data_IF_058508408400
#
_entry.id   IF_058508408400
#
_cell.length_a   1.000
_cell.length_b   1.000
_cell.length_c   1.000
_cell.angle_alpha   90.00
_cell.angle_beta   90.00
_cell.angle_gamma   90.00
#
_symmetry.space_group_name_H-M   'P 1'
#
loop_
_entity.id
_entity.type
_entity.pdbx_description
1 polymer ?
#
# COMPACT_ATOMS: atom_id res chain seq x y z
N UNK A 1 -29.15 9.22 25.13
CA UNK A 1 -27.82 8.58 24.18
C UNK A 1 -27.11 9.98 23.62
N UNK A 2 -25.66 9.65 23.59
CA UNK A 2 -25.20 10.47 23.20
C UNK A 2 -24.74 11.03 21.78
N UNK A 3 -25.12 11.52 20.88
CA UNK A 3 -25.10 11.69 19.88
C UNK A 3 -23.80 11.59 19.22
N UNK A 4 -23.63 10.85 18.52
CA UNK A 4 -22.32 10.32 17.66
C UNK A 4 -22.09 11.13 16.32
N UNK A 5 -20.95 11.91 16.24
CA UNK A 5 -20.68 12.99 15.28
C UNK A 5 -19.46 11.98 14.18
N UNK A 6 -19.52 12.33 13.02
CA UNK A 6 -18.10 12.29 12.38
C UNK A 6 -17.87 13.55 11.31
N UNK A 7 -16.81 13.71 11.01
CA UNK A 7 -16.04 15.05 10.69
C UNK A 7 -15.33 14.73 8.96
N UNK A 8 -15.92 15.17 7.82
CA UNK A 8 -14.87 15.58 6.77
C UNK A 8 -14.36 16.33 6.96
N UNK A 9 -13.08 16.43 6.53
CA UNK A 9 -12.30 17.90 6.31
C UNK A 9 -11.68 17.96 4.85
N UNK A 10 -12.19 19.01 3.89
CA UNK A 10 -11.69 19.00 2.39
C UNK A 10 -10.46 19.23 2.25
N UNK A 11 -9.69 20.50 3.46
CA UNK A 11 -8.39 20.93 3.08
C UNK A 11 -7.55 21.08 4.98
N UNK A 12 -6.27 21.36 4.20
CA UNK A 12 -5.07 21.06 5.07
C UNK A 12 -5.38 22.19 6.57
N UNK A 13 -5.92 23.78 5.78
CA UNK A 13 -6.14 24.45 6.72
C UNK A 13 -7.56 24.31 7.67
N UNK A 14 -8.12 23.23 8.05
CA UNK A 14 -9.64 23.12 7.98
C UNK A 14 -10.38 23.88 8.76
N UNK A 15 -10.35 24.88 7.50
CA UNK A 15 -11.13 26.13 7.09
C UNK A 15 -12.71 25.49 6.52
N UNK A 16 -12.75 24.27 5.82
CA UNK A 16 -14.14 24.00 5.32
C UNK A 16 -14.31 22.23 5.71
N UNK A 17 -15.00 22.14 6.32
CA UNK A 17 -15.71 20.39 7.16
C UNK A 17 -16.99 20.45 7.21
N UNK A 18 -17.44 19.09 6.53
CA UNK A 18 -18.91 18.67 7.03
C UNK A 18 -18.96 17.78 7.93
N UNK A 19 -20.14 17.84 9.05
CA UNK A 19 -20.32 17.10 10.18
C UNK A 19 -21.58 16.23 9.76
N UNK A 20 -20.90 15.23 9.41
CA UNK A 20 -22.15 13.72 9.49
C UNK A 20 -22.69 13.05 11.05
N UNK A 21 -23.76 12.47 11.14
CA UNK A 21 -24.33 12.02 12.34
C UNK A 21 -23.62 10.46 12.19
N UNK A 22 -22.89 9.88 12.72
CA UNK A 22 -22.05 8.67 12.67
C UNK A 22 -22.90 7.51 12.47
N UNK A 23 -23.76 7.43 12.78
CA UNK A 23 -24.94 6.06 12.88
C UNK A 23 -25.89 5.85 11.56
N UNK A 24 -25.84 7.53 10.81
CA UNK A 24 -27.02 7.59 10.51
C UNK A 24 -26.34 7.81 8.11
N UNK A 25 -24.99 7.75 8.94
CA UNK A 25 -24.53 8.82 7.99
C UNK A 25 -24.80 9.57 6.94
N UNK A 26 -25.78 10.98 7.51
CA UNK A 26 -26.58 11.90 6.92
C UNK A 26 -25.65 12.94 7.21
N UNK A 27 -25.41 14.22 6.39
CA UNK A 27 -25.10 15.32 6.88
C UNK A 27 -25.63 16.40 7.49
N UNK A 28 -25.63 16.65 8.71
CA UNK A 28 -26.35 17.78 9.10
C UNK A 28 -26.04 18.95 8.73
N UNK A 29 -27.79 19.28 8.52
CA UNK A 29 -28.12 20.24 7.75
C UNK A 29 -27.77 21.98 9.32
N UNK A 30 -27.69 21.65 10.36
CA UNK A 30 -27.43 22.38 11.44
C UNK A 30 -26.06 21.92 12.13
N UNK A 31 -24.80 21.40 12.00
CA UNK A 31 -23.69 20.96 12.73
C UNK A 31 -23.63 21.85 13.76
N UNK A 32 -23.38 20.86 14.46
CA UNK A 32 -22.60 21.67 16.00
C UNK A 32 -20.80 22.60 15.55
N UNK A 33 -20.74 23.63 16.32
CA UNK A 33 -19.88 24.29 15.67
C UNK A 33 -18.60 24.09 16.92
N UNK A 34 -17.45 23.57 15.90
CA UNK A 34 -16.36 23.05 16.46
C UNK A 34 -15.52 23.87 15.56
N UNK A 35 -13.79 24.06 16.40
CA UNK A 35 -12.86 24.36 15.72
C UNK A 35 -12.08 22.92 15.77
N UNK A 36 -11.92 22.19 14.64
CA UNK A 36 -11.23 20.79 14.66
C UNK A 36 -9.81 20.97 14.96
N UNK A 37 -9.12 22.17 14.67
CA UNK A 37 -7.78 21.91 15.23
C UNK A 37 -7.44 22.61 16.81
N UNK A 38 -7.96 23.08 17.13
CA UNK A 38 -8.35 22.80 18.70
C UNK A 38 -8.90 22.04 19.84
N UNK A 39 -9.85 21.29 18.86
CA UNK A 39 -10.23 20.31 19.66
C UNK A 39 -9.48 18.97 19.16
N UNK A 40 -8.37 18.82 18.59
CA UNK A 40 -7.36 17.66 17.77
C UNK A 40 -8.36 16.59 17.09
N UNK A 41 -9.17 17.37 16.35
CA UNK A 41 -9.97 16.45 15.77
C UNK A 41 -9.11 16.29 14.02
N UNK A 42 -9.18 14.86 13.39
CA UNK A 42 -8.83 14.63 12.02
C UNK A 42 -9.64 14.76 11.19
N UNK A 43 -9.39 14.32 9.66
CA UNK A 43 -10.47 13.73 8.90
C UNK A 43 -10.77 12.46 9.30
N UNK A 44 -12.27 12.27 9.21
CA UNK A 44 -13.03 10.91 9.34
C UNK A 44 -12.85 10.49 11.16
N UNK A 45 -12.78 11.30 11.99
CA UNK A 45 -12.82 11.18 13.43
C UNK A 45 -14.10 11.09 13.89
N UNK A 46 -14.42 10.13 14.76
CA UNK A 46 -16.11 10.45 15.27
C UNK A 46 -15.60 10.74 16.31
N UNK A 47 -16.54 11.56 17.05
CA UNK A 47 -16.54 12.18 18.30
C UNK A 47 -17.94 12.48 18.90
N UNK A 48 -17.49 12.89 20.09
CA UNK A 48 -19.27 13.17 21.18
C UNK A 48 -19.39 14.84 21.92
N UNK A 49 -20.21 15.29 21.40
CA UNK A 49 -19.81 16.51 22.81
C UNK A 49 -20.76 16.56 23.65
N UNK A 50 -19.93 16.17 24.80
CA UNK A 50 -20.37 16.74 26.32
C UNK A 50 -20.22 18.28 26.73
N UNK A 51 -21.31 18.46 27.51
CA UNK A 51 -20.84 20.09 28.07
C UNK A 51 -20.31 21.36 27.35
N UNK A 52 -20.38 20.66 26.05
CA UNK A 52 -19.52 21.85 24.68
C UNK A 52 -17.81 21.30 24.97
N UNK A 53 -17.71 20.39 25.76
CA UNK A 53 -16.41 19.62 25.26
C UNK A 53 -16.41 18.77 23.73
N UNK A 54 -14.98 18.50 23.64
CA UNK A 54 -15.22 17.56 22.26
C UNK A 54 -14.34 16.51 22.55
N UNK A 55 -15.11 15.16 22.24
CA UNK A 55 -14.66 13.87 23.00
C UNK A 55 -14.36 13.17 22.06
N UNK A 56 -12.97 12.46 21.67
CA UNK A 56 -12.82 11.62 20.90
C UNK A 56 -12.91 10.13 21.14
N UNK A 57 -14.00 9.67 20.27
CA UNK A 57 -14.38 8.31 19.97
C UNK A 57 -13.67 6.95 19.28
N UNK A 58 -13.22 7.74 18.07
CA UNK A 58 -12.92 7.13 17.41
C UNK A 58 -12.24 7.91 16.11
N UNK A 59 -10.87 7.08 15.87
CA UNK A 59 -10.04 7.71 14.65
C UNK A 59 -9.04 7.28 14.03
N UNK A 60 -9.79 7.23 12.63
CA UNK A 60 -8.97 5.88 11.54
C UNK A 60 -7.38 6.14 11.43
N UNK A 61 -7.38 7.86 11.69
CA UNK A 61 -5.99 8.58 10.98
C UNK A 61 -4.28 7.75 12.27
N UNK A 62 -5.59 8.00 13.86
CA UNK A 62 -4.24 7.54 14.80
C UNK A 62 -4.44 5.87 14.85
N UNK A 63 -5.01 5.23 14.25
CA UNK A 63 -4.62 3.66 14.58
C UNK A 63 -4.07 3.51 13.09
N UNK A 64 -4.05 4.42 12.17
CA UNK A 64 -3.34 3.81 10.65
C UNK A 64 -2.05 3.51 10.92
N UNK A 65 -1.81 2.13 10.52
CA UNK A 65 0.10 1.57 10.38
C UNK A 65 0.89 2.42 9.90
N UNK A 66 0.60 3.34 8.79
CA UNK A 66 0.79 4.12 8.30
C UNK A 66 0.58 5.59 7.61
N UNK A 67 1.13 6.81 7.55
CA UNK A 67 0.94 7.65 6.95
C UNK A 67 1.91 7.82 5.87
N UNK A 68 1.86 8.36 4.46
CA UNK A 68 2.91 9.15 3.71
C UNK A 68 3.07 10.59 3.20
N UNK A 69 4.23 10.56 3.87
CA UNK A 69 4.06 12.26 3.74
C UNK A 69 5.25 13.07 3.19
N UNK A 70 5.98 14.33 2.87
CA UNK A 70 7.09 14.72 2.82
C UNK A 70 7.90 15.70 4.02
N UNK A 71 8.99 15.08 4.40
CA UNK A 71 9.51 15.10 5.76
C UNK A 71 10.36 16.94 4.77
N UNK A 72 10.55 17.97 5.44
CA UNK A 72 10.48 19.21 4.78
C UNK A 72 12.01 19.11 6.06
N UNK A 73 12.90 19.24 5.00
CA UNK A 73 14.76 19.43 5.82
C UNK A 73 15.35 20.79 5.06
N UNK A 74 14.40 21.24 3.58
CA UNK A 74 15.43 22.60 2.73
C UNK A 74 14.88 23.64 3.81
N UNK A 75 15.37 24.19 4.23
CA UNK A 75 15.96 25.73 5.00
C UNK A 75 16.30 25.49 6.20
N UNK A 76 16.42 24.33 6.59
CA UNK A 76 17.33 23.81 8.19
C UNK A 76 16.15 24.36 9.28
N UNK A 77 14.96 25.00 9.11
CA UNK A 77 14.20 24.90 10.13
C UNK A 77 13.48 23.97 10.56
N UNK A 78 13.63 24.20 12.57
CA UNK A 78 13.62 23.10 13.12
C UNK A 78 12.76 23.81 13.99
N UNK A 79 11.52 22.87 14.60
CA UNK A 79 10.53 23.10 15.70
C UNK A 79 10.69 22.40 17.16
N UNK A 80 11.78 22.71 17.32
CA UNK A 80 12.70 21.82 18.69
C UNK A 80 13.07 20.55 18.85
N UNK A 81 13.94 19.97 20.19
CA UNK A 81 14.54 19.22 19.93
C UNK A 81 13.65 18.20 21.03
N UNK A 82 14.10 16.88 20.06
CA UNK A 82 13.58 15.47 21.27
C UNK A 82 14.67 14.81 21.21
N UNK A 83 15.53 13.91 22.32
CA UNK A 83 16.32 13.75 22.68
C UNK A 83 17.80 13.97 21.81
N UNK A 84 18.04 12.88 20.71
CA UNK A 84 19.29 13.54 19.87
C UNK A 84 18.99 13.87 18.34
N UNK A 85 17.31 14.16 18.44
CA UNK A 85 16.73 14.33 17.32
C UNK A 85 15.77 15.92 17.38
N UNK A 86 16.14 16.83 16.20
CA UNK A 86 15.19 17.83 15.78
C UNK A 86 13.87 17.68 15.33
N UNK A 87 12.61 18.20 15.59
CA UNK A 87 11.69 17.57 15.04
C UNK A 87 11.86 19.01 13.22
N UNK A 88 11.01 18.20 12.25
CA UNK A 88 11.13 19.34 11.14
C UNK A 88 9.52 18.66 10.99
N UNK A 89 8.96 19.81 10.10
CA UNK A 89 7.77 19.85 9.29
C UNK A 89 7.72 18.77 8.60
N UNK A 90 6.64 17.92 8.57
CA UNK A 90 5.90 17.19 7.80
C UNK A 90 4.79 16.37 7.17
N UNK A 91 4.84 17.00 5.82
CA UNK A 91 3.32 17.54 5.04
C UNK A 91 2.91 15.87 4.46
N UNK A 92 1.60 15.81 4.82
CA UNK A 92 1.15 14.20 4.62
C UNK A 92 0.77 14.29 2.86
N UNK A 93 0.67 13.13 2.65
CA UNK A 93 -0.21 13.38 1.24
C UNK A 93 -1.52 13.55 0.90
N UNK A 94 -2.18 12.71 1.85
CA UNK A 94 -3.23 13.42 2.36
C UNK A 94 -3.69 14.85 2.45
N UNK A 95 -4.22 15.64 1.63
CA UNK A 95 -4.41 16.76 2.25
C UNK A 95 -5.41 17.17 3.37
N UNK A 96 -6.10 16.59 3.78
CA UNK A 96 -7.08 16.07 4.63
C UNK A 96 -6.64 16.74 5.72
N UNK A 97 -5.36 16.10 5.98
CA UNK A 97 -4.87 15.90 6.97
C UNK A 97 -3.47 17.42 7.09
N UNK A 98 -3.53 17.55 8.86
CA UNK A 98 -2.40 18.85 9.31
C UNK A 98 -0.78 17.99 9.36
N UNK A 99 -0.53 19.24 9.01
CA UNK A 99 0.97 19.15 8.96
C UNK A 99 1.79 18.58 10.42
N UNK A 100 2.05 17.61 10.92
CA UNK A 100 2.79 17.03 11.37
C UNK A 100 4.34 17.30 11.68
N UNK A 101 4.70 17.07 13.20
CA UNK A 101 5.94 17.15 13.59
C UNK A 101 6.83 15.92 13.68
N UNK A 102 8.01 15.74 13.21
CA UNK A 102 8.26 14.52 13.05
C UNK A 102 10.07 14.58 13.94
N UNK A 103 10.38 13.78 14.60
CA UNK A 103 11.93 14.16 14.94
C UNK A 103 12.61 13.68 14.18
N UNK A 104 13.11 14.07 13.92
CA UNK A 104 14.79 13.16 12.81
C UNK A 104 16.15 13.51 12.87
N UNK A 105 17.01 12.99 12.32
CA UNK A 105 18.76 13.26 12.75
C UNK A 105 18.82 13.05 10.97
N UNK A 106 19.40 14.49 11.08
CA UNK A 106 19.90 14.99 9.42
C UNK A 106 21.64 13.99 9.79
N UNK A 107 21.92 13.24 8.63
CA UNK A 107 23.00 12.50 8.73
C UNK A 107 23.48 14.31 8.04
N UNK A 108 24.85 14.65 8.87
CA UNK A 108 25.99 15.42 8.21
C UNK A 108 26.96 15.28 6.78
N UNK A 109 25.92 15.59 5.77
CA UNK A 109 27.19 15.78 4.70
C UNK A 109 27.32 16.63 4.75
N UNK A 110 28.83 17.09 3.86
CA UNK A 110 29.06 18.62 2.96
C UNK A 110 28.15 19.41 2.16
N UNK A 111 26.80 19.15 2.01
CA UNK A 111 26.10 19.71 1.57
C UNK A 111 25.16 20.76 2.36
N UNK A 112 25.29 22.21 1.90
CA UNK A 112 24.94 23.55 2.41
C UNK A 112 23.35 23.13 2.41
N UNK A 113 22.63 22.23 1.36
CA UNK A 113 20.98 22.29 1.27
C UNK A 113 20.62 20.85 1.38
N UNK A 114 19.46 20.45 2.42
CA UNK A 114 19.47 19.36 2.72
C UNK A 114 17.84 19.21 1.58
N UNK A 115 17.90 17.66 0.78
CA UNK A 115 16.81 17.54 0.00
C UNK A 115 15.63 17.17 0.93
N UNK A 116 14.68 17.61 0.75
CA UNK A 116 13.44 17.16 1.66
C UNK A 116 13.47 15.42 0.84
N UNK A 117 12.27 14.74 1.94
CA UNK A 117 12.63 13.59 1.95
C UNK A 117 11.15 12.80 1.82
N UNK A 118 10.86 11.76 0.99
CA UNK A 118 9.38 10.56 1.19
C UNK A 118 9.62 9.94 2.47
N UNK A 119 8.99 10.26 3.23
CA UNK A 119 9.11 9.05 4.45
C UNK A 119 7.19 8.93 4.81
N UNK A 120 7.79 7.86 5.53
CA UNK A 120 6.10 6.93 5.53
C UNK A 120 6.53 7.22 7.38
N UNK A 121 5.14 7.76 8.02
CA UNK A 121 5.28 7.25 9.82
C UNK A 121 4.34 7.46 10.14
N UNK A 122 4.06 7.04 11.63
CA UNK A 122 2.65 6.91 12.29
C UNK A 122 2.03 8.37 13.47
N UNK A 123 1.24 7.83 13.38
CA UNK A 123 0.41 9.66 14.54
C UNK A 123 1.36 9.01 16.10
N UNK A 124 1.93 9.52 16.52
CA UNK A 124 2.01 9.56 17.55
C UNK A 124 1.27 10.29 19.01
N UNK A 125 0.92 11.37 18.89
CA UNK A 125 0.05 12.39 19.90
C UNK A 125 0.16 13.66 19.34
N UNK A 126 -0.95 14.71 19.62
CA UNK A 126 -1.34 15.81 19.23
C UNK A 126 -1.87 16.63 20.59
N UNK A 127 -0.50 17.36 21.32
CA UNK A 127 -0.95 18.11 22.39
C UNK A 127 -0.63 19.43 22.04
N UNK A 128 0.36 19.84 21.37
CA UNK A 128 0.47 21.44 20.96
C UNK A 128 -0.28 21.73 19.34
N UNK A 129 0.25 22.75 18.87
CA UNK A 129 -0.17 23.72 17.61
C UNK A 129 -0.40 21.95 16.61
N UNK A 130 0.83 21.19 16.27
CA UNK A 130 0.93 20.73 15.61
C UNK A 130 1.09 19.22 15.89
N UNK A 131 0.58 18.38 15.31
CA UNK A 131 0.52 16.40 15.80
C UNK A 131 1.69 16.38 15.26
N UNK A 132 2.39 15.14 16.49
CA UNK A 132 3.48 14.84 16.30
C UNK A 132 3.91 13.43 15.81
N UNK A 133 4.30 12.52 15.06
CA UNK A 133 4.58 11.29 14.37
C UNK A 133 5.77 10.76 14.53
N UNK A 134 5.97 9.58 14.52
CA UNK A 134 7.25 8.79 14.28
C UNK A 134 7.26 8.26 13.75
N UNK A 135 8.38 8.65 12.93
CA UNK A 135 9.21 8.09 11.40
C UNK A 135 8.91 6.56 11.85
N UNK A 136 8.55 5.99 10.51
CA UNK A 136 8.71 4.26 10.42
C UNK A 136 9.92 4.09 9.23
N UNK A 137 9.85 4.34 8.22
CA UNK A 137 10.67 4.60 7.19
C UNK A 137 10.81 6.14 6.19
N UNK A 138 12.20 6.36 5.71
CA UNK A 138 12.53 6.96 4.90
C UNK A 138 13.02 6.48 3.46
N UNK A 139 12.26 6.76 2.61
CA UNK A 139 11.80 6.41 1.23
C UNK A 139 13.11 6.29 0.21
N UNK A 140 13.35 8.13 0.19
CA UNK A 140 14.55 8.61 -0.38
C UNK A 140 14.38 10.10 -0.75
N UNK A 141 15.15 10.62 -1.47
CA UNK A 141 14.76 12.46 -1.39
C UNK A 141 13.48 12.17 -2.72
N UNK A 142 13.16 13.71 -2.27
CA UNK A 142 12.33 13.81 -2.80
C UNK A 142 12.34 14.31 -4.46
N UNK A 143 13.71 14.97 -4.84
CA UNK A 143 14.30 14.94 -6.31
C UNK A 143 15.03 13.83 -6.93
N UNK A 144 14.97 12.59 -6.50
CA UNK A 144 14.91 10.95 -6.78
C UNK A 144 13.53 10.44 -7.56
N UNK A 145 13.79 10.10 -8.95
CA UNK A 145 12.02 9.39 -9.70
C UNK A 145 11.70 8.06 -8.84
N UNK A 146 12.92 7.62 -8.99
CA UNK A 146 12.85 6.23 -8.35
C UNK A 146 12.52 6.19 -6.63
N UNK A 147 12.87 6.90 -6.02
CA UNK A 147 12.03 6.99 -4.78
C UNK A 147 10.66 7.86 -4.67
N UNK A 148 10.21 8.70 -5.57
CA UNK A 148 8.88 8.97 -6.14
C UNK A 148 8.10 7.93 -6.37
N UNK A 149 8.18 6.78 -7.19
CA UNK A 149 7.69 6.00 -7.63
C UNK A 149 7.21 4.80 -5.83
N UNK A 150 8.63 4.53 -5.46
CA UNK A 150 8.11 3.85 -3.86
C UNK A 150 7.35 5.16 -3.36
N UNK A 151 7.40 5.83 -3.55
CA UNK A 151 6.30 6.88 -2.74
C UNK A 151 5.08 6.82 -3.24
N UNK A 152 4.53 6.48 -4.28
CA UNK A 152 3.36 6.25 -4.20
C UNK A 152 2.90 5.05 -4.28
N UNK A 153 3.56 4.24 -3.80
CA UNK A 153 2.92 3.18 -3.71
C UNK A 153 2.42 3.17 -1.82
N UNK A 154 2.94 3.86 -1.69
CA UNK A 154 2.83 4.11 0.06
C UNK A 154 1.23 5.05 0.32
N UNK A 155 1.45 5.90 -0.51
CA UNK A 155 -0.05 6.60 -1.00
C UNK A 155 -1.13 6.12 -1.45
N UNK A 156 -1.09 5.32 -2.17
CA UNK A 156 -2.42 4.25 -2.54
C UNK A 156 -2.70 2.86 -1.81
N UNK A 157 -1.74 2.88 -0.40
CA UNK A 157 -1.90 1.73 -0.07
C UNK A 157 -1.94 0.46 -0.72
N UNK A 158 -0.41 0.45 -1.75
CA UNK A 158 -0.48 -0.64 -2.62
C UNK A 158 1.14 -1.54 -2.30
N UNK A 159 1.45 -0.64 -1.22
CA UNK A 159 2.92 -1.36 -0.65
C UNK A 159 2.96 -2.95 0.07
N UNK A 160 3.11 -3.56 -0.30
CA UNK A 160 3.16 -4.95 0.24
C UNK A 160 4.48 -5.42 -0.18
N UNK A 161 5.20 -5.78 0.41
CA UNK A 161 6.67 -6.70 0.17
C UNK A 161 6.53 -8.23 -0.14
N UNK A 162 6.97 -8.90 -0.86
CA UNK A 162 6.66 -10.74 -1.18
C UNK A 162 8.24 -10.69 -1.19
N UNK A 163 9.22 -9.90 -0.18
CA UNK A 163 10.42 -10.75 0.01
C UNK A 163 10.11 -11.86 0.50
N UNK A 164 9.46 -12.40 1.98
CA UNK A 164 9.06 -13.40 1.87
C UNK A 164 8.64 -14.39 1.10
N UNK A 165 7.81 -14.10 0.43
CA UNK A 165 7.17 -15.54 -0.84
C UNK A 165 8.34 -15.32 -1.66
N UNK A 166 9.07 -14.46 -1.94
CA UNK A 166 10.35 -15.00 -2.88
C UNK A 166 11.60 -15.94 -2.16
N UNK A 167 11.79 -15.54 -1.18
CA UNK A 167 12.98 -16.38 -0.08
C UNK A 167 12.33 -17.74 0.14
N UNK A 168 11.35 -18.04 0.14
CA UNK A 168 10.67 -19.42 0.64
C UNK A 168 10.43 -19.85 -0.81
N UNK A 169 10.48 -19.31 -1.77
CA UNK A 169 9.92 -20.16 -3.03
C UNK A 169 10.97 -20.24 -3.69
N UNK A 170 12.16 -19.46 -3.52
CA UNK A 170 13.35 -19.86 -4.07
C UNK A 170 14.48 -21.01 -3.42
N UNK A 171 13.77 -21.22 -1.96
CA UNK A 171 14.69 -21.55 -0.99
C UNK A 171 13.98 -23.01 -1.41
N UNK A 172 12.68 -23.53 -1.85
CA UNK A 172 12.19 -24.77 -2.25
C UNK A 172 12.19 -25.15 -3.31
N UNK A 173 12.85 -24.14 -4.57
CA UNK A 173 13.09 -24.56 -5.97
C UNK A 173 14.48 -24.78 -6.02
N UNK A 174 15.35 -24.52 -4.55
CA UNK A 174 16.70 -25.45 -4.57
C UNK A 174 17.15 -26.44 -3.99
N UNK A 175 15.82 -27.41 -3.78
CA UNK A 175 15.73 -28.64 -3.03
C UNK A 175 15.61 -29.72 -4.33
N UNK A 176 14.45 -29.46 -5.26
CA UNK A 176 14.56 -29.95 -6.12
C UNK A 176 14.04 -28.94 -7.42
N UNK A 177 14.02 -29.42 -8.47
CA UNK A 177 14.17 -28.84 -9.99
C UNK A 177 12.01 -28.44 -10.38
N UNK A 178 11.75 -27.88 -10.67
CA UNK A 178 10.90 -27.48 -11.82
C UNK A 178 9.91 -28.88 -12.09
N UNK A 179 11.03 -29.85 -12.82
CA UNK A 179 10.53 -30.94 -13.54
C UNK A 179 9.61 -32.01 -12.27
N UNK A 180 10.73 -31.92 -11.43
CA UNK A 180 10.12 -32.92 -9.80
C UNK A 180 9.21 -32.23 -9.08
N UNK A 181 8.45 -31.11 -9.13
CA UNK A 181 7.27 -30.37 -9.05
C UNK A 181 6.26 -30.34 -9.59
N UNK A 182 6.95 -30.41 -10.84
CA UNK A 182 6.06 -30.83 -11.69
C UNK A 182 4.95 -32.19 -12.01
N UNK A 183 6.04 -33.11 -11.83
CA UNK A 183 5.73 -34.13 -11.52
C UNK A 183 5.04 -34.89 -10.44
N UNK A 184 5.50 -34.44 -9.50
CA UNK A 184 4.53 -34.12 -8.15
C UNK A 184 3.09 -33.81 -8.43
N UNK A 185 2.85 -32.46 -8.81
CA UNK A 185 1.50 -31.91 -9.40
C UNK A 185 0.72 -32.89 -10.35
N UNK A 186 1.29 -33.12 -10.77
CA UNK A 186 0.74 -34.54 -12.10
C UNK A 186 0.29 -35.52 -11.80
N UNK A 187 1.26 -36.08 -11.09
CA UNK A 187 0.78 -37.34 -10.19
C UNK A 187 -0.12 -37.22 -9.03
N UNK A 188 -0.66 -36.16 -8.20
CA UNK A 188 -1.48 -36.13 -7.09
C UNK A 188 -3.59 -35.51 -7.63
N UNK A 189 -3.07 -35.13 -8.88
CA UNK A 189 -4.09 -34.26 -9.21
C UNK A 189 -4.76 -35.08 -10.91
N UNK A 190 -6.02 -35.22 -10.97
CA UNK A 190 -6.75 -35.44 -12.26
C UNK A 190 -6.41 -34.76 -13.20
N UNK A 191 -4.82 -34.39 -13.61
CA UNK A 191 -4.56 -33.51 -14.42
C UNK A 191 -4.22 -34.59 -15.74
N UNK A 192 -4.80 -33.85 -17.48
CA UNK A 192 -5.23 -34.33 -18.31
C UNK A 192 -4.18 -33.63 -19.01
N UNK A 193 -2.89 -33.97 -19.77
CA UNK A 193 -1.74 -33.53 -20.81
C UNK A 193 -2.51 -33.50 -21.77
N UNK A 194 -2.47 -32.26 -22.56
CA UNK A 194 -2.41 -31.76 -23.92
C UNK A 194 -1.72 -31.08 -24.40
N UNK A 195 -0.38 -31.59 -24.19
CA UNK A 195 0.93 -30.76 -24.57
C UNK A 195 0.82 -30.96 -25.99
N UNK A 196 0.27 -32.37 -26.80
CA UNK A 196 -0.53 -32.18 -27.83
C UNK A 196 -1.21 -31.92 -28.81
N UNK A 197 -1.98 -30.86 -28.33
CA UNK A 197 -3.05 -30.06 -28.90
C UNK A 197 -2.04 -28.34 -29.20
N UNK A 198 -2.58 -28.24 -30.66
CA UNK A 198 -2.49 -27.11 -31.23
C UNK A 198 -2.76 -25.86 -29.59
N UNK A 199 -1.54 -24.90 -29.28
CA UNK A 199 -2.29 -24.11 -28.11
C UNK A 199 -1.57 -22.97 -28.56
N UNK A 200 -2.22 -21.90 -28.39
CA UNK A 200 -1.62 -20.45 -28.84
C UNK A 200 -1.90 -19.22 -27.90
N UNK A 201 -1.28 -18.91 -27.46
CA UNK A 201 -0.97 -17.27 -26.88
C UNK A 201 -1.39 -16.13 -27.54
N UNK A 202 -2.18 -15.15 -27.25
CA UNK A 202 -2.20 -14.08 -28.51
C UNK A 202 -2.03 -12.49 -27.17
N UNK A 203 -0.87 -11.99 -27.28
CA UNK A 203 -0.45 -11.21 -26.29
C UNK A 203 1.04 -10.37 -27.85
N UNK A 204 1.35 -9.21 -26.71
CA UNK A 204 2.17 -8.71 -27.20
C UNK A 204 2.89 -9.26 -27.23
N UNK A 205 4.58 -8.75 -28.54
CA UNK A 205 5.63 -9.14 -28.55
C UNK A 205 6.36 -9.10 -27.12
N UNK A 206 6.34 -8.04 -26.71
CA UNK A 206 7.00 -7.69 -25.08
C UNK A 206 6.33 -8.52 -24.11
N UNK A 207 5.19 -9.24 -23.85
CA UNK A 207 4.99 -9.67 -22.88
C UNK A 207 5.38 -10.73 -22.47
N UNK A 208 5.56 -11.17 -20.92
CA UNK A 208 6.21 -11.91 -20.62
C UNK A 208 5.34 -12.55 -19.63
N UNK A 209 4.58 -12.01 -18.85
CA UNK A 209 3.11 -12.89 -18.43
C UNK A 209 2.31 -13.36 -19.33
N UNK A 210 2.32 -14.26 -19.36
CA UNK A 210 1.09 -14.98 -20.41
C UNK A 210 0.51 -15.89 -19.53
N UNK A 211 -0.99 -15.44 -19.43
CA UNK A 211 -1.57 -16.18 -17.84
C UNK A 211 -2.62 -16.58 -18.68
N UNK A 212 -3.32 -16.15 -20.12
CA UNK A 212 -3.98 -17.50 -20.65
C UNK A 212 -3.84 -17.89 -22.18
N UNK A 213 -4.28 -18.61 -22.62
CA UNK A 213 -4.09 -19.74 -24.11
C UNK A 213 -5.52 -19.99 -24.37
N UNK A 214 -5.69 -20.38 -25.61
CA UNK A 214 -6.19 -21.12 -26.34
C UNK A 214 -5.37 -22.28 -26.98
N UNK A 215 -6.58 -23.72 -26.61
CA UNK A 215 -5.61 -24.67 -26.83
C UNK A 215 -7.10 -25.42 -28.16
N UNK A 216 -6.70 -25.98 -29.57
CA UNK A 216 -7.58 -26.32 -30.60
C UNK A 216 -7.27 -28.14 -30.39
N UNK A 217 -8.01 -28.87 -30.66
CA UNK A 217 -8.03 -29.88 -31.60
C UNK A 217 -8.76 -30.67 -32.09
N UNK A 218 -8.35 -30.50 -33.70
CA UNK A 218 -9.78 -30.87 -34.59
C UNK A 218 -9.43 -32.58 -34.50
N UNK A 219 -10.95 -32.94 -34.47
CA UNK A 219 -11.56 -34.06 -34.49
C UNK A 219 -11.93 -35.20 -35.65
N UNK A 220 -12.75 -34.11 -36.64
CA UNK A 220 -13.03 -34.58 -37.92
C UNK A 220 -12.99 -33.18 -38.79
N UNK A 221 -13.26 -33.55 -39.52
CA UNK A 221 -13.49 -31.92 -40.67
C UNK A 221 -14.89 -31.17 -40.18
N UNK A 222 -15.82 -31.87 -39.70
CA UNK A 222 -16.65 -30.58 -39.36
C UNK A 222 -16.98 -30.48 -37.89
N UNK A 223 -15.88 -30.99 -36.59
CA UNK A 223 -16.13 -30.67 -35.03
C UNK A 223 -14.51 -30.61 -35.07
N UNK A 224 -14.11 -29.14 -33.76
CA UNK A 224 -13.01 -29.48 -33.49
C UNK A 224 -13.26 -28.82 -31.83
N UNK A 225 -12.68 -29.19 -31.30
CA UNK A 225 -12.47 -28.99 -30.01
C UNK A 225 -11.89 -27.53 -29.95
N UNK A 226 -12.23 -26.35 -28.79
CA UNK A 226 -11.64 -24.99 -28.48
C UNK A 226 -11.70 -25.41 -26.88
N UNK A 227 -10.00 -25.28 -26.39
CA UNK A 227 -10.07 -24.93 -25.18
C UNK A 227 -9.36 -23.75 -24.57
N UNK A 228 -9.76 -23.44 -23.27
CA UNK A 228 -9.24 -21.74 -22.57
C UNK A 228 -8.63 -22.79 -21.63
N UNK A 229 -6.82 -21.60 -21.61
CA UNK A 229 -6.29 -22.31 -20.69
C UNK A 229 -6.05 -21.03 -19.61
N UNK A 230 -6.04 -21.14 -18.34
CA UNK A 230 -5.38 -20.25 -17.70
C UNK A 230 -4.94 -20.67 -16.61
N UNK A 231 -3.66 -20.24 -15.99
CA UNK A 231 -2.63 -20.24 -15.23
C UNK A 231 -3.03 -20.85 -14.21
N UNK A 232 -2.51 -21.54 -13.30
CA UNK A 232 -3.01 -22.12 -12.08
C UNK A 232 -1.72 -22.56 -11.43
N UNK A 233 -1.85 -20.80 -10.46
CA UNK A 233 -0.63 -20.99 -9.42
C UNK A 233 -1.07 -21.48 -7.96
N UNK A 234 -2.08 -22.10 -8.09
CA UNK A 234 -2.63 -22.61 -6.57
C UNK A 234 -1.65 -24.21 -6.47
N UNK A 235 -1.67 -25.08 -7.58
CA UNK A 235 -0.86 -25.91 -6.89
C UNK A 235 0.89 -25.93 -6.77
N UNK A 236 1.23 -24.32 -7.28
CA UNK A 236 2.86 -24.24 -7.10
C UNK A 236 2.72 -23.91 -5.65
N UNK A 237 1.43 -23.01 -4.96
CA UNK A 237 1.11 -22.30 -3.56
C UNK A 237 1.23 -23.60 -2.83
N UNK A 238 0.33 -24.84 -3.46
CA UNK A 238 0.11 -26.02 -2.30
C UNK A 238 1.57 -26.84 -1.91
N UNK A 239 2.06 -26.90 -3.39
CA UNK A 239 3.27 -27.82 -3.46
C UNK A 239 4.52 -27.83 -2.84
N UNK A 240 4.65 -26.24 -2.85
CA UNK A 240 6.00 -25.51 -2.11
C UNK A 240 5.38 -24.92 -0.91
N UNK A 241 4.29 -25.38 -0.87
CA UNK A 241 3.74 -24.67 0.95
C UNK A 241 3.96 -23.05 0.90
N UNK A 242 3.50 -22.24 0.21
CA UNK A 242 3.96 -21.15 0.26
C UNK A 242 2.32 -19.77 0.54
N UNK A 243 1.64 -20.54 1.36
CA UNK A 243 0.04 -19.73 1.49
C UNK A 243 0.42 -19.06 2.53
N UNK A 244 1.14 -19.36 3.93
CA UNK A 244 1.71 -18.78 5.05
C UNK A 244 2.65 -17.27 4.22
N UNK A 245 3.28 -17.61 3.59
CA UNK A 245 4.33 -16.59 3.25
C UNK A 245 3.69 -15.42 1.70
N UNK A 246 2.12 -15.97 1.33
CA UNK A 246 2.14 -14.44 0.87
C UNK A 246 1.03 -13.42 1.51
N UNK A 247 1.73 -12.41 -0.07
CA UNK A 247 1.59 -10.98 0.83
C UNK A 247 0.29 -10.84 0.63
N UNK A 248 -0.09 -9.31 1.00
CA UNK A 248 -1.63 -8.38 0.45
C UNK A 248 -0.96 -7.85 -0.35
N UNK A 249 -0.56 -8.26 -1.65
CA UNK A 249 -0.64 -7.48 -2.75
C UNK A 249 -1.38 -8.34 -3.42
N UNK A 250 -2.21 -7.89 -3.83
CA UNK A 250 -3.41 -8.24 -4.72
C UNK A 250 -3.53 -7.87 -6.13
N UNK A 251 -2.36 -7.09 -7.15
CA UNK A 251 -2.15 -7.22 -8.38
C UNK A 251 -0.67 -7.00 -8.42
N UNK A 252 0.09 -7.32 -9.79
CA UNK A 252 1.01 -6.67 -10.26
C UNK A 252 1.06 -5.31 -10.62
N UNK A 253 2.06 -4.31 -10.50
CA UNK A 253 2.05 -3.20 -10.47
C UNK A 253 3.13 -2.78 -11.43
N UNK A 254 2.35 -1.96 -12.71
CA UNK A 254 3.27 -1.29 -13.99
C UNK A 254 3.47 -0.15 -13.80
N UNK A 255 4.84 0.30 -13.60
CA UNK A 255 5.40 1.53 -12.85
C UNK A 255 6.45 1.97 -14.31
N UNK A 256 6.70 3.05 -14.83
CA UNK A 256 7.80 3.32 -15.93
C UNK A 256 9.32 2.67 -15.77
N UNK A 257 9.23 2.75 -14.07
CA UNK A 257 11.00 2.25 -13.91
C UNK A 257 10.92 0.51 -13.87
N UNK A 258 9.62 -0.18 -13.22
CA UNK A 258 9.88 -1.31 -13.38
C UNK A 258 8.40 -1.89 -12.94
N UNK A 259 8.01 -3.19 -13.43
CA UNK A 259 6.93 -4.13 -12.52
C UNK A 259 7.37 -4.20 -10.98
N UNK A 260 6.19 -4.23 -10.70
CA UNK A 260 6.11 -4.59 -9.14
C UNK A 260 5.33 -5.77 -9.10
N UNK A 261 5.77 -7.33 -9.38
CA UNK A 261 5.19 -8.94 -9.09
C UNK A 261 4.39 -8.96 -8.26
N UNK A 262 2.91 -9.29 -8.07
CA UNK A 262 2.30 -9.81 -7.01
C UNK A 262 2.99 -11.32 -7.11
N UNK A 263 3.42 -11.97 -7.65
CA UNK A 263 4.29 -13.15 -7.38
C UNK A 263 5.76 -13.43 -7.74
N UNK A 264 6.36 -13.73 -7.09
CA UNK A 264 7.43 -14.51 -7.88
C UNK A 264 8.03 -14.36 -9.32
N UNK A 265 8.57 -13.65 -9.75
CA UNK A 265 8.69 -14.40 -11.40
C UNK A 265 9.17 -15.16 -11.74
N UNK A 266 9.68 -16.17 -10.88
CA UNK A 266 9.84 -17.55 -11.63
C UNK A 266 8.65 -18.26 -11.23
N UNK A 267 7.34 -18.03 -10.57
CA UNK A 267 6.15 -18.70 -10.80
C UNK A 267 5.37 -17.80 -12.12
N UNK A 268 5.03 -16.40 -12.40
CA UNK A 268 4.62 -15.68 -13.04
C UNK A 268 5.27 -15.24 -14.26
N UNK A 269 6.60 -15.56 -14.51
CA UNK A 269 6.98 -15.43 -15.90
C UNK A 269 8.19 -16.61 -16.78
N UNK A 270 7.38 -16.47 -17.85
CA UNK A 270 7.82 -17.65 -18.32
C UNK A 270 9.16 -17.06 -19.33
#
# INVERSE_FOLDING_TARGET
MSCLYRIYIDGRDYNEYDIYNSNTMKRLENPPKINPISSKIMNGDIFEINNNDVNLVHSPMRKAKFISGVLVLSGNKTYGKFKNKYFYRCIPDDKRLPEFLIPYKVKIKFRKHQDNKYVVFKFSSWRKKHPVGILINTIGNVSEIASFYEYQMYCNSLYASIANLNAKTNQMLKLHDVDFYTNKIMSKNTIQDRRDWEIVTIDSLASKDLDDALGFKHINEEETIMSIYISNIVFWMDILDLWESFADRIATIYLPDRKRPMLPTVLSDT
#
